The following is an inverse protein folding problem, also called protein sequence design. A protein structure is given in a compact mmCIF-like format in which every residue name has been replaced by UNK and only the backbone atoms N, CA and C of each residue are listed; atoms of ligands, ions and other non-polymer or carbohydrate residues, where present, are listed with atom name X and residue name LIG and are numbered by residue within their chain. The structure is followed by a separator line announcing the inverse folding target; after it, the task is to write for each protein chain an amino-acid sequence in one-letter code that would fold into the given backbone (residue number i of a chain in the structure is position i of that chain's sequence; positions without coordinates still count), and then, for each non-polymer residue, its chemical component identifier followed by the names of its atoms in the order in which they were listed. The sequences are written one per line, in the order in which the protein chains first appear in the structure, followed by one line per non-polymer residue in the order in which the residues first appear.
data_IF_355892895646
#
_entry.id   IF_355892895646
#
_cell.length_a   1.000
_cell.length_b   1.000
_cell.length_c   1.000
_cell.angle_alpha   90.00
_cell.angle_beta   90.00
_cell.angle_gamma   90.00
#
_symmetry.space_group_name_H-M   'P 1'
#
loop_
_entity.id
_entity.type
_entity.pdbx_description
1 polymer ?
#
# COMPACT_ATOMS: atom_id res chain seq x y z
N UNK A 1 30.33 -5.35 -6.09
CA UNK A 1 29.56 -4.06 -6.20
C UNK A 1 28.37 -4.32 -7.02
N UNK A 2 28.19 -5.56 -6.99
CA UNK A 2 26.49 -5.27 -8.00
C UNK A 2 25.03 -5.35 -7.60
N UNK A 3 25.16 -5.30 -6.30
CA UNK A 3 23.94 -6.33 -5.45
C UNK A 3 23.28 -4.40 -4.99
N UNK A 4 24.25 -3.64 -4.77
CA UNK A 4 23.97 -2.07 -4.09
C UNK A 4 22.99 -1.73 -4.93
N UNK A 5 23.00 -1.76 -6.41
CA UNK A 5 22.53 -1.39 -7.56
C UNK A 5 20.97 -1.85 -7.99
N UNK A 6 20.76 -2.87 -7.60
CA UNK A 6 19.65 -3.96 -7.97
C UNK A 6 18.95 -3.28 -6.64
N UNK A 7 18.92 -3.42 -5.66
CA UNK A 7 18.25 -2.40 -4.27
C UNK A 7 17.73 -1.38 -4.25
N UNK A 8 18.24 -0.08 -4.52
CA UNK A 8 18.35 0.98 -4.83
C UNK A 8 17.72 1.09 -5.95
N UNK A 9 17.22 0.79 -7.34
CA UNK A 9 16.21 0.48 -8.43
C UNK A 9 15.08 -0.08 -7.66
N UNK A 10 15.01 -1.17 -6.62
CA UNK A 10 13.56 -1.70 -5.84
C UNK A 10 13.51 -0.68 -5.19
N UNK A 11 13.77 0.13 -4.66
CA UNK A 11 13.01 1.17 -3.75
C UNK A 11 12.56 2.07 -4.45
N UNK A 12 13.34 2.49 -5.33
CA UNK A 12 12.51 3.45 -6.38
C UNK A 12 11.62 3.26 -7.61
N UNK A 13 11.53 1.61 -7.30
CA UNK A 13 10.35 1.46 -8.40
C UNK A 13 9.26 1.24 -7.19
N UNK A 14 9.54 1.02 -6.17
CA UNK A 14 8.43 0.93 -4.85
C UNK A 14 7.54 2.18 -4.58
N UNK A 15 8.43 3.25 -4.59
CA UNK A 15 8.70 4.78 -4.58
C UNK A 15 7.67 4.72 -5.80
N UNK A 16 7.75 5.09 -6.71
CA UNK A 16 7.44 5.37 -8.07
C UNK A 16 5.84 4.69 -8.20
N UNK A 17 5.75 3.39 -7.63
CA UNK A 17 4.35 2.78 -7.39
C UNK A 17 3.51 3.31 -6.71
N UNK A 18 4.07 2.95 -5.39
CA UNK A 18 3.51 4.41 -4.32
C UNK A 18 2.89 5.55 -4.45
N UNK A 19 3.83 6.28 -5.18
CA UNK A 19 3.30 8.02 -5.70
C UNK A 19 1.94 7.72 -7.03
N UNK A 20 2.45 6.75 -7.94
CA UNK A 20 1.28 6.41 -9.03
C UNK A 20 -0.38 6.10 -8.25
N UNK A 21 -0.06 5.24 -7.04
CA UNK A 21 -1.42 4.64 -6.59
C UNK A 21 -2.08 5.24 -5.59
N UNK A 22 -1.00 6.31 -4.98
CA UNK A 22 -1.16 7.01 -3.95
C UNK A 22 -1.52 8.59 -4.82
N UNK A 23 -1.48 8.61 -6.12
CA UNK A 23 -2.09 10.07 -6.59
C UNK A 23 -3.85 10.08 -6.66
N UNK A 24 -4.50 11.29 -6.05
CA UNK A 24 -5.88 11.39 -5.96
C UNK A 24 -5.97 10.95 -7.25
N UNK A 25 -5.80 11.00 -8.40
CA UNK A 25 -7.02 10.55 -9.84
C UNK A 25 -7.09 8.85 -9.43
N UNK A 26 -5.91 8.59 -9.24
CA UNK A 26 -5.94 6.54 -9.24
C UNK A 26 -7.10 6.11 -8.07
N UNK A 27 -6.59 7.28 -7.01
CA UNK A 27 -7.67 6.69 -5.52
C UNK A 27 -9.31 6.88 -5.99
N UNK A 28 -9.67 8.34 -7.07
CA UNK A 28 -10.92 8.11 -7.17
C UNK A 28 -11.29 7.47 -8.57
N UNK A 29 -10.56 7.22 -9.08
CA UNK A 29 -10.83 6.20 -10.32
C UNK A 29 -11.13 4.71 -9.22
N UNK A 30 -10.50 4.29 -8.70
CA UNK A 30 -10.58 3.25 -7.90
C UNK A 30 -11.63 2.87 -7.44
N UNK A 31 -11.90 3.98 -6.50
CA UNK A 31 -13.57 4.48 -6.28
C UNK A 31 -14.67 4.21 -6.58
N UNK A 32 -14.64 4.08 -8.27
CA UNK A 32 -15.41 4.33 -9.09
C UNK A 32 -15.47 2.30 -9.45
N UNK A 33 -14.63 1.57 -9.36
CA UNK A 33 -15.06 0.16 -9.59
C UNK A 33 -15.59 -0.84 -8.83
N UNK A 34 -16.42 -1.10 -9.13
CA UNK A 34 -17.03 -2.29 -8.15
C UNK A 34 -16.59 -3.00 -7.21
N UNK A 35 -15.20 -3.30 -7.45
CA UNK A 35 -14.45 -4.21 -6.62
C UNK A 35 -13.38 -3.13 -5.69
N UNK A 36 -13.56 -2.34 -5.55
CA UNK A 36 -12.83 -1.19 -4.78
C UNK A 36 -14.17 -0.06 -4.36
N UNK A 37 -15.43 -0.42 -4.62
CA UNK A 37 -16.34 0.51 -3.71
C UNK A 37 -16.15 0.06 -2.29
N UNK A 38 -16.24 0.74 -1.50
CA UNK A 38 -16.43 0.27 -0.10
C UNK A 38 -18.11 0.47 0.09
N UNK A 39 -18.87 -1.02 -0.27
CA UNK A 39 -19.83 -1.45 0.50
C UNK A 39 -20.22 -0.47 1.90
N UNK A 40 -21.09 0.04 2.15
CA UNK A 40 -21.61 0.22 3.61
C UNK A 40 -21.53 -0.80 4.75
N UNK A 41 -21.36 -2.38 4.09
CA UNK A 41 -21.09 -3.30 4.74
C UNK A 41 -19.82 -4.04 4.10
N UNK A 42 -18.71 -3.72 4.51
CA UNK A 42 -17.27 -3.52 4.01
C UNK A 42 -17.10 -5.99 4.91
N UNK A 43 -17.33 -6.50 3.59
CA UNK A 43 -17.21 -7.94 4.08
C UNK A 43 -16.32 -8.23 4.87
N UNK A 44 -16.67 -8.76 6.18
CA UNK A 44 -15.48 -8.67 7.64
C UNK A 44 -14.52 -9.31 6.93
N UNK A 45 -14.37 -10.15 5.62
CA UNK A 45 -13.05 -10.78 4.84
C UNK A 45 -11.96 -9.43 4.68
N UNK A 46 -12.54 -8.60 4.33
CA UNK A 46 -11.54 -7.70 4.34
C UNK A 46 -11.29 -7.09 5.29
N UNK A 47 -11.99 -6.59 6.38
CA UNK A 47 -11.48 -5.76 7.66
C UNK A 47 -10.35 -7.04 8.08
N UNK A 48 -10.68 -8.53 8.24
CA UNK A 48 -9.41 -9.29 8.65
C UNK A 48 -8.36 -9.18 7.99
N UNK A 49 -8.46 -8.92 7.00
CA UNK A 49 -7.46 -8.63 5.39
C UNK A 49 -6.83 -7.60 6.13
N UNK A 50 -7.58 -6.39 6.44
CA UNK A 50 -6.89 -5.21 6.55
C UNK A 50 -5.93 -4.86 7.98
N UNK A 51 -6.81 -5.50 8.95
CA UNK A 51 -6.37 -5.62 10.14
C UNK A 51 -5.01 -6.37 10.39
N UNK A 52 -4.78 -7.48 9.13
CA UNK A 52 -3.83 -8.44 9.33
C UNK A 52 -2.85 -7.34 8.15
N UNK A 53 -3.00 -6.29 7.75
CA UNK A 53 -2.13 -5.56 6.94
C UNK A 53 -1.95 -4.41 7.66
N UNK A 54 -2.43 -4.12 8.55
CA UNK A 54 -2.01 -2.80 9.42
C UNK A 54 -1.44 -3.16 10.78
N UNK A 55 -1.49 -4.79 11.41
CA UNK A 55 -0.77 -5.32 12.15
C UNK A 55 0.72 -5.97 11.27
N UNK A 56 1.13 -6.20 10.12
CA UNK A 56 2.03 -6.10 9.31
C UNK A 56 2.63 -4.86 9.16
N UNK A 57 2.30 -3.66 8.68
CA UNK A 57 2.81 -2.20 8.58
C UNK A 57 3.12 -1.82 9.76
N UNK A 58 2.93 -1.84 11.42
CA UNK A 58 2.88 -1.25 12.38
C UNK A 58 4.00 -2.04 12.90
N UNK A 59 4.38 -3.00 12.62
CA UNK A 59 5.85 -4.22 12.75
C UNK A 59 6.86 -3.32 12.33
N UNK A 60 6.63 -2.32 11.10
CA UNK A 60 7.71 -1.88 10.53
C UNK A 60 8.36 -0.30 10.46
N UNK A 61 6.98 0.44 11.28
CA UNK A 61 6.75 2.09 11.37
C UNK A 61 7.62 2.40 12.87
N UNK A 62 7.59 0.96 13.62
CA UNK A 62 8.48 1.30 15.22
C UNK A 62 10.42 1.84 14.81
N UNK A 63 10.53 1.10 13.62
CA UNK A 63 12.23 1.52 13.40
C UNK A 63 12.81 3.02 13.10
N UNK A 64 11.64 3.79 12.62
CA UNK A 64 12.32 5.13 12.19
C UNK A 64 11.76 6.08 13.13
N UNK A 65 11.73 6.32 14.03
CA UNK A 65 11.77 7.51 15.49
C UNK A 65 12.59 7.41 16.25
N UNK A 66 14.29 6.99 16.08
CA UNK A 66 15.25 7.90 16.53
C UNK A 66 16.34 8.04 16.15
#
# INVERSE_FOLDING_TARGET
MMSRNKGEKVERLAAEVRRQFGAETVTRFLRTLPAFRTEADLPDRFRELLDRLDGAEGGDVGLRRQ
#
